data_IF_834296032872
#
_entry.id   IF_834296032872
#
_cell.length_a   1.000
_cell.length_b   1.000
_cell.length_c   1.000
_cell.angle_alpha   90.00
_cell.angle_beta   90.00
_cell.angle_gamma   90.00
#
_symmetry.space_group_name_H-M   'P 1'
#
loop_
_entity.id
_entity.type
_entity.pdbx_description
1 polymer ?
#
# COMPACT_ATOMS: atom_id res chain seq x y z
N UNK A 1 -15.07 -42.51 48.71
CA UNK A 1 -15.49 -42.86 47.64
C UNK A 1 -15.55 -40.93 46.97
N UNK A 2 -14.69 -40.04 46.82
CA UNK A 2 -15.15 -38.61 46.34
C UNK A 2 -14.23 -38.58 45.14
N UNK A 3 -15.57 -38.32 44.04
CA UNK A 3 -15.43 -37.07 43.11
C UNK A 3 -15.12 -35.82 43.61
N UNK A 4 -13.94 -35.58 42.76
CA UNK A 4 -13.53 -34.06 42.78
C UNK A 4 -13.93 -33.76 41.18
N UNK A 5 -14.97 -32.71 41.20
CA UNK A 5 -14.89 -31.46 39.52
C UNK A 5 -13.60 -31.54 39.09
N UNK A 6 -13.29 -31.28 37.78
CA UNK A 6 -12.93 -30.37 37.12
C UNK A 6 -13.13 -29.59 36.27
N UNK A 7 -13.46 -28.37 36.44
CA UNK A 7 -14.37 -27.71 36.01
C UNK A 7 -13.60 -26.02 36.15
N UNK A 8 -12.55 -25.76 36.29
CA UNK A 8 -11.59 -24.56 36.42
C UNK A 8 -11.10 -24.35 35.61
N UNK A 9 -10.91 -24.77 34.32
CA UNK A 9 -9.34 -24.41 32.91
C UNK A 9 -10.37 -23.64 31.57
N UNK A 10 -11.70 -23.83 31.49
CA UNK A 10 -12.05 -23.59 30.31
C UNK A 10 -12.08 -21.67 30.59
N UNK A 11 -12.55 -21.34 31.24
CA UNK A 11 -12.72 -19.69 31.19
C UNK A 11 -11.87 -18.70 31.23
N UNK A 12 -10.88 -19.05 31.35
CA UNK A 12 -9.34 -18.30 31.66
C UNK A 12 -8.58 -18.31 29.86
N UNK A 13 -8.78 -18.89 29.02
CA UNK A 13 -8.69 -19.03 27.56
C UNK A 13 -9.25 -18.59 26.66
N UNK A 14 -10.59 -18.46 27.10
CA UNK A 14 -11.83 -17.68 25.92
C UNK A 14 -11.96 -16.05 26.78
N UNK A 15 -11.42 -15.93 27.51
CA UNK A 15 -11.35 -14.28 27.70
C UNK A 15 -10.30 -13.73 27.17
N UNK A 16 -9.15 -14.59 27.53
CA UNK A 16 -7.72 -13.91 26.54
C UNK A 16 -7.90 -13.76 24.94
N UNK A 17 -8.52 -14.99 24.92
CA UNK A 17 -8.69 -14.91 23.28
C UNK A 17 -9.91 -14.05 22.73
N UNK A 18 -11.36 -13.48 23.24
CA UNK A 18 -11.95 -11.90 23.57
C UNK A 18 -10.92 -11.19 23.77
N UNK A 19 -10.33 -10.68 24.54
CA UNK A 19 -9.96 -9.26 24.75
C UNK A 19 -8.69 -9.63 23.18
N UNK A 20 -7.70 -10.45 23.11
CA UNK A 20 -6.78 -10.28 21.64
C UNK A 20 -7.50 -10.02 20.59
N UNK A 21 -9.42 -10.59 20.11
CA UNK A 21 -9.82 -10.33 19.12
C UNK A 21 -9.99 -8.57 19.21
N UNK A 22 -10.80 -8.45 20.26
CA UNK A 22 -11.18 -7.03 20.60
C UNK A 22 -10.04 -5.50 20.23
N UNK A 23 -9.01 -6.25 20.81
CA UNK A 23 -7.61 -5.41 20.90
C UNK A 23 -7.38 -5.32 19.19
N UNK A 24 -7.56 -6.15 18.90
CA UNK A 24 -7.05 -6.18 17.02
C UNK A 24 -7.91 -5.67 16.30
N UNK A 25 -9.39 -5.47 16.36
CA UNK A 25 -10.56 -4.56 15.80
C UNK A 25 -10.20 -2.89 16.39
N UNK A 26 -9.90 -2.84 17.42
CA UNK A 26 -9.45 -1.51 17.97
C UNK A 26 -8.75 -0.54 17.17
N UNK A 27 -7.28 -1.65 16.60
CA UNK A 27 -5.92 -0.98 16.03
C UNK A 27 -6.08 -0.76 14.17
N UNK A 28 -6.93 -2.29 13.76
CA UNK A 28 -7.54 -1.85 12.60
C UNK A 28 -8.20 -0.70 12.01
N UNK A 29 -9.42 -0.21 13.15
CA UNK A 29 -10.27 0.59 13.48
C UNK A 29 -9.48 1.97 13.54
N UNK A 30 -8.91 2.10 14.10
CA UNK A 30 -7.61 3.07 14.01
C UNK A 30 -6.87 3.47 13.56
N UNK A 31 -6.13 2.31 12.68
CA UNK A 31 -5.31 3.01 11.38
C UNK A 31 -6.17 3.59 9.93
N UNK A 32 -7.20 2.50 9.98
CA UNK A 32 -8.16 2.94 8.81
C UNK A 32 -8.93 4.26 9.39
N UNK A 33 -9.37 4.68 10.28
CA UNK A 33 -9.37 5.99 10.74
C UNK A 33 -8.17 7.03 10.44
N UNK A 34 -7.08 6.76 10.63
CA UNK A 34 -6.44 7.61 10.17
C UNK A 34 -5.55 7.88 8.98
N UNK A 35 -5.78 6.77 8.30
CA UNK A 35 -5.75 6.78 6.47
C UNK A 35 -6.91 7.78 6.20
N UNK A 36 -7.96 7.42 6.49
CA UNK A 36 -9.00 8.38 6.07
C UNK A 36 -9.39 9.77 6.74
N UNK A 37 -8.67 10.00 7.87
CA UNK A 37 -8.42 11.48 8.02
C UNK A 37 -7.21 12.06 7.23
N UNK A 38 -6.02 11.58 7.10
CA UNK A 38 -5.11 12.06 6.56
C UNK A 38 -5.01 12.09 4.78
N UNK A 39 -6.12 11.71 4.21
CA UNK A 39 -7.18 11.96 2.61
C UNK A 39 -6.46 13.20 2.33
N UNK A 40 -5.78 13.76 1.61
CA UNK A 40 -5.57 14.90 1.25
C UNK A 40 -6.14 15.33 0.20
N UNK A 41 -7.04 14.67 -0.44
CA UNK A 41 -7.78 15.13 -1.85
C UNK A 41 -8.74 14.05 -2.28
N UNK A 42 -9.25 13.89 -3.08
CA UNK A 42 -10.29 13.25 -3.77
C UNK A 42 -9.62 12.34 -4.23
N UNK A 43 -10.00 10.92 -4.14
CA UNK A 43 -9.49 9.89 -5.15
C UNK A 43 -9.55 9.74 -6.25
N UNK A 44 -8.08 9.40 -7.16
CA UNK A 44 -8.34 9.13 -8.71
C UNK A 44 -8.60 7.87 -9.11
N UNK A 45 -9.34 7.56 -9.56
CA UNK A 45 -9.42 6.25 -10.71
C UNK A 45 -9.19 5.57 -11.91
N UNK A 46 -8.14 4.67 -12.50
CA UNK A 46 -7.80 4.75 -13.24
C UNK A 46 -7.12 3.07 -13.38
N UNK A 47 -6.19 2.84 -14.30
CA UNK A 47 -5.36 1.94 -14.53
C UNK A 47 -4.07 2.21 -13.86
N UNK A 48 -3.10 0.51 -13.54
CA UNK A 48 -1.50 0.75 -12.86
C UNK A 48 -0.97 -0.21 -13.77
N UNK A 49 0.09 0.31 -14.01
CA UNK A 49 1.31 -0.63 -14.78
C UNK A 49 2.20 -0.53 -13.88
N UNK A 50 3.30 -1.20 -14.56
CA UNK A 50 4.42 -1.57 -13.52
C UNK A 50 5.63 -1.36 -14.29
N UNK A 51 6.49 -0.49 -14.25
CA UNK A 51 8.04 -0.21 -14.54
C UNK A 51 8.69 -1.00 -13.51
N UNK A 52 10.36 -0.77 -14.34
CA UNK A 52 11.38 -1.33 -13.67
C UNK A 52 12.34 -1.16 -14.66
N UNK A 53 13.10 -0.18 -14.41
CA UNK A 53 14.19 0.61 -15.21
C UNK A 53 15.46 -0.47 -15.49
N UNK A 54 15.71 -1.62 -15.09
CA UNK A 54 16.94 -2.67 -15.01
C UNK A 54 15.92 -3.58 -16.27
N UNK A 55 14.92 -3.69 -16.16
CA UNK A 55 13.95 -4.83 -17.56
C UNK A 55 14.94 -4.51 -19.04
N UNK A 56 15.38 -5.54 -19.45
CA UNK A 56 15.43 -5.75 -21.04
C UNK A 56 14.34 -5.30 -21.73
N UNK A 57 14.63 -4.15 -22.79
CA UNK A 57 13.63 -3.55 -23.63
C UNK A 57 12.84 -2.51 -22.72
N UNK A 58 12.92 -2.26 -21.47
CA UNK A 58 12.04 -1.02 -20.92
C UNK A 58 13.03 0.22 -20.88
N UNK A 59 12.61 1.18 -21.80
CA UNK A 59 13.69 2.38 -21.86
C UNK A 59 12.92 3.54 -21.25
N UNK A 60 11.81 3.57 -20.46
CA UNK A 60 11.22 4.56 -19.72
C UNK A 60 12.52 4.92 -19.09
N UNK A 61 12.95 6.10 -18.52
CA UNK A 61 13.59 6.69 -17.53
C UNK A 61 14.82 6.31 -17.04
N UNK A 62 15.55 6.80 -16.18
CA UNK A 62 17.07 6.33 -15.87
C UNK A 62 16.59 5.70 -14.58
N UNK A 63 17.79 5.44 -13.84
CA UNK A 63 17.67 4.81 -12.27
C UNK A 63 17.40 5.07 -11.26
N UNK A 64 17.52 6.82 -11.58
CA UNK A 64 17.07 7.66 -10.60
C UNK A 64 15.94 8.47 -10.96
N UNK A 65 15.19 8.20 -9.92
CA UNK A 65 13.22 8.75 -10.03
C UNK A 65 13.53 10.26 -10.22
N UNK A 66 12.18 10.61 -9.88
CA UNK A 66 12.10 12.42 -10.20
C UNK A 66 12.40 12.89 -8.56
N UNK A 67 12.00 12.15 -7.54
CA UNK A 67 12.45 12.80 -6.30
C UNK A 67 14.15 12.67 -5.76
N UNK A 68 14.80 12.09 -6.67
CA UNK A 68 16.34 11.87 -6.75
C UNK A 68 16.59 10.50 -6.36
N UNK A 69 15.77 9.95 -5.53
CA UNK A 69 16.02 8.56 -5.00
C UNK A 69 16.83 7.27 -6.02
N UNK A 70 17.63 6.46 -6.15
CA UNK A 70 17.53 5.36 -7.07
C UNK A 70 16.48 4.32 -6.99
N UNK A 71 15.74 4.04 -7.80
CA UNK A 71 15.00 2.89 -8.47
C UNK A 71 15.30 2.06 -7.55
N UNK A 72 14.30 1.61 -6.77
CA UNK A 72 14.14 0.46 -5.74
C UNK A 72 13.28 -0.85 -6.36
N UNK A 73 13.30 -2.07 -6.82
CA UNK A 73 12.02 -2.74 -7.12
C UNK A 73 11.72 -3.21 -6.13
N UNK A 74 12.54 -3.95 -4.80
CA UNK A 74 11.84 -4.13 -3.46
C UNK A 74 11.14 -3.12 -2.67
N UNK A 75 11.14 -2.17 -3.19
CA UNK A 75 10.43 -0.77 -2.17
C UNK A 75 8.98 -0.65 -2.73
N UNK A 76 8.27 -0.67 -1.32
CA UNK A 76 6.78 -0.03 -1.29
C UNK A 76 6.48 1.85 -2.25
N UNK A 77 7.03 1.55 -3.83
CA UNK A 77 6.93 2.58 -4.46
C UNK A 77 6.19 2.34 -5.62
N UNK A 78 5.72 3.97 -6.03
CA UNK A 78 5.34 4.48 -7.51
C UNK A 78 5.41 5.67 -8.06
N UNK A 79 5.51 5.88 -8.98
CA UNK A 79 5.42 7.10 -9.96
C UNK A 79 4.48 7.17 -10.55
N UNK A 80 3.36 8.46 -10.20
CA UNK A 80 2.28 9.31 -10.87
C UNK A 80 2.46 10.02 -11.92
N UNK A 81 0.94 9.59 -12.60
CA UNK A 81 1.52 10.59 -14.12
C UNK A 81 1.56 11.65 -14.02
N UNK A 82 1.91 12.25 -14.94
CA UNK A 82 3.00 13.49 -14.96
C UNK A 82 1.96 14.51 -14.86
N UNK A 83 0.69 14.32 -15.25
CA UNK A 83 -0.87 15.41 -15.22
C UNK A 83 -1.11 15.28 -13.84
N UNK A 84 -0.82 14.17 -12.98
CA UNK A 84 -1.30 14.20 -11.71
C UNK A 84 -0.66 14.43 -10.60
N UNK A 85 0.66 15.01 -10.74
CA UNK A 85 1.71 15.48 -10.27
C UNK A 85 1.23 16.50 -9.06
N UNK A 86 1.01 17.50 -9.62
CA UNK A 86 0.25 18.60 -8.81
C UNK A 86 -0.23 18.22 -7.35
N UNK A 87 -1.40 17.02 -7.78
CA UNK A 87 -2.22 16.55 -6.87
C UNK A 87 -1.58 15.48 -5.60
N UNK A 88 -0.30 15.23 -5.73
CA UNK A 88 0.46 14.49 -4.96
C UNK A 88 1.64 15.61 -4.22
N UNK A 89 1.32 16.90 -4.58
CA UNK A 89 2.49 17.56 -4.23
C UNK A 89 3.47 17.77 -4.45
N UNK A 90 3.59 17.71 -6.17
CA UNK A 90 4.64 18.58 -6.68
C UNK A 90 6.09 17.17 -6.70
N UNK A 91 5.41 16.05 -6.68
CA UNK A 91 7.07 14.95 -6.75
C UNK A 91 8.42 15.70 -7.44
N UNK A 92 9.35 15.85 -6.84
CA UNK A 92 10.42 16.46 -7.43
C UNK A 92 11.66 15.96 -6.61
N UNK A 93 13.15 16.53 -6.97
CA UNK A 93 14.62 16.27 -6.57
C UNK A 93 14.43 17.32 -5.11
N UNK A 94 14.87 16.57 -3.76
CA UNK A 94 15.14 17.15 -3.19
C UNK A 94 13.58 17.23 -2.19
N UNK A 95 12.31 16.88 -2.10
CA UNK A 95 11.46 17.59 -1.86
C UNK A 95 10.48 16.13 -1.18
N UNK A 96 9.93 16.52 0.10
CA UNK A 96 9.96 15.62 0.99
C UNK A 96 9.15 14.73 0.35
N UNK A 97 9.12 13.33 0.98
CA UNK A 97 8.35 11.90 0.70
C UNK A 97 6.72 12.46 0.46
N UNK A 98 6.16 11.53 -0.85
CA UNK A 98 4.48 11.88 -0.56
C UNK A 98 4.25 10.23 -0.68
N UNK A 99 2.66 10.28 -0.36
CA UNK A 99 2.46 8.86 -0.02
C UNK A 99 0.86 9.05 -0.62
N UNK A 100 0.60 7.80 -1.03
CA UNK A 100 -1.14 7.54 -1.51
C UNK A 100 -1.25 5.63 -0.86
N UNK A 101 -2.51 6.02 -0.60
CA UNK A 101 -3.34 4.50 -0.15
C UNK A 101 -3.66 4.37 -1.68
N UNK A 102 -3.21 3.38 -2.20
CA UNK A 102 -3.23 2.42 -3.20
C UNK A 102 -4.36 1.28 -2.83
N UNK A 103 -6.04 1.10 -3.23
CA UNK A 103 -6.84 -0.55 -3.72
C UNK A 103 -6.93 -0.47 -4.87
N UNK A 104 -6.83 -1.91 -4.84
CA UNK A 104 -7.45 -2.41 -5.93
C UNK A 104 -7.50 -4.36 -5.71
N UNK A 105 -8.24 -5.13 -6.66
CA UNK A 105 -8.42 -5.99 -6.66
C UNK A 105 -8.83 -6.72 -5.32
N UNK A 106 -9.31 -5.75 -4.09
CA UNK A 106 -9.83 -6.36 -2.75
C UNK A 106 -8.44 -6.23 -1.76
N UNK A 107 -7.60 -5.63 -2.37
CA UNK A 107 -6.12 -5.54 -1.62
C UNK A 107 -6.16 -3.92 -1.82
N UNK A 108 -5.25 -3.06 -0.37
CA UNK A 108 -5.13 -2.25 -0.37
C UNK A 108 -3.20 -1.99 0.48
N UNK A 109 -2.53 -1.08 0.10
CA UNK A 109 -1.55 -0.78 0.48
C UNK A 109 -1.07 0.90 0.38
N UNK A 110 0.14 1.23 1.49
CA UNK A 110 0.11 2.60 1.53
C UNK A 110 1.32 2.93 0.35
N UNK A 111 2.06 3.35 -0.57
CA UNK A 111 2.86 3.45 -1.10
C UNK A 111 3.42 4.84 -0.92
N UNK A 112 5.03 5.15 -1.32
CA UNK A 112 5.61 6.48 -1.65
C UNK A 112 5.75 6.30 -2.93
N UNK A 113 4.98 7.72 -3.16
CA UNK A 113 5.01 8.17 -4.34
C UNK A 113 6.58 8.89 -5.06
N UNK A 114 7.31 8.51 -5.32
CA UNK A 114 9.11 9.07 -5.85
C UNK A 114 9.19 9.40 -7.51
N UNK A 115 8.46 9.14 -8.13
CA UNK A 115 8.31 9.24 -9.47
C UNK A 115 7.36 9.95 -10.05
N UNK A 116 7.45 10.17 -11.36
CA UNK A 116 6.69 10.51 -12.85
C UNK A 116 6.72 9.59 -13.70
N UNK A 117 5.05 9.60 -14.42
CA UNK A 117 5.10 8.58 -15.15
C UNK A 117 4.01 7.93 -14.36
N UNK A 118 2.98 7.02 -15.43
CA UNK A 118 3.11 6.69 -17.00
C UNK A 118 2.69 8.03 -17.81
N UNK A 119 3.16 8.12 -18.88
CA UNK A 119 2.50 8.93 -20.32
C UNK A 119 1.44 8.72 -20.82
N UNK A 120 1.04 7.08 -20.61
CA UNK A 120 0.35 6.36 -21.41
C UNK A 120 -1.34 6.79 -20.63
N UNK A 121 -2.03 6.96 -22.27
CA UNK A 121 -3.49 8.10 -21.32
C UNK A 121 -4.34 6.51 -20.74
N UNK A 122 -5.13 6.87 -19.32
CA UNK A 122 -6.34 6.12 -18.55
C UNK A 122 -5.06 5.31 -17.82
N UNK A 123 -3.89 5.36 -17.98
CA UNK A 123 -3.07 4.94 -17.01
C UNK A 123 -2.27 5.88 -15.68
N UNK A 124 -2.59 5.86 -14.67
CA UNK A 124 -2.90 6.92 -13.49
C UNK A 124 -1.48 6.71 -12.64
N UNK A 125 -1.10 5.72 -12.33
CA UNK A 125 0.18 5.53 -11.86
C UNK A 125 0.93 3.83 -12.35
N UNK A 126 2.21 4.00 -12.20
CA UNK A 126 3.28 3.03 -12.59
C UNK A 126 3.54 2.27 -10.75
N UNK A 127 3.72 1.41 -11.06
CA UNK A 127 4.23 0.22 -9.72
C UNK A 127 5.55 -0.23 -9.82
N UNK A 128 6.67 -0.13 -9.06
CA UNK A 128 7.54 -0.86 -8.71
C UNK A 128 7.24 -2.57 -8.55
N UNK A 129 8.07 -3.08 -9.01
CA UNK A 129 7.80 -4.82 -8.52
C UNK A 129 6.98 -4.97 -7.72
N UNK A 130 7.48 -4.95 -6.43
CA UNK A 130 7.33 -5.13 -5.49
C UNK A 130 5.63 -5.06 -5.15
N UNK A 131 5.18 -3.27 -5.53
CA UNK A 131 4.08 -2.99 -5.27
C UNK A 131 3.51 -3.79 -6.04
N UNK A 132 3.36 -3.81 -7.69
CA UNK A 132 2.48 -4.79 -8.75
C UNK A 132 2.64 -6.26 -8.16
N UNK A 133 3.39 -6.80 -7.45
CA UNK A 133 2.74 -8.57 -6.84
C UNK A 133 2.47 -8.30 -5.85
N UNK A 134 1.92 -6.98 -4.82
CA UNK A 134 0.88 -7.09 -4.27
C UNK A 134 -0.30 -7.37 -4.84
N UNK A 135 -0.69 -6.43 -5.74
CA UNK A 135 -2.02 -6.50 -6.60
C UNK A 135 -2.40 -7.56 -7.51
N UNK A 136 -0.98 -7.92 -8.00
CA UNK A 136 -0.51 -8.86 -9.17
C UNK A 136 0.28 -9.99 -8.72
N UNK A 137 0.35 -10.98 -8.12
CA UNK A 137 1.30 -11.87 -7.54
C UNK A 137 1.94 -12.27 -8.56
N UNK A 138 1.60 -12.90 -9.54
CA UNK A 138 1.80 -13.73 -10.76
C UNK A 138 2.99 -12.81 -12.03
N UNK A 139 2.63 -11.20 -11.63
CA UNK A 139 3.00 -10.25 -12.78
C UNK A 139 2.59 -10.94 -14.25
N UNK A 140 1.07 -11.36 -14.18
CA UNK A 140 0.42 -11.94 -15.78
C UNK A 140 -0.56 -10.88 -16.19
N UNK A 141 -1.02 -9.63 -15.28
CA UNK A 141 -2.20 -8.74 -15.78
C UNK A 141 -1.13 -7.63 -16.44
N UNK A 142 -0.34 -7.73 -16.75
CA UNK A 142 0.98 -6.28 -16.59
C UNK A 142 -0.31 -4.82 -16.84
N UNK A 143 -1.43 -5.02 -16.39
CA UNK A 143 -1.85 -3.45 -15.91
C UNK A 143 -3.13 -4.47 -15.45
N UNK A 144 -2.78 -3.43 -13.98
CA UNK A 144 -4.04 -3.79 -13.16
C UNK A 144 -5.54 -2.46 -13.70
N UNK A 145 -6.14 -2.98 -13.46
CA UNK A 145 -7.37 -2.08 -13.56
C UNK A 145 -8.84 -1.77 -12.35
N UNK A 146 -8.83 -0.51 -12.63
CA UNK A 146 -9.80 -0.28 -11.35
C UNK A 146 -9.16 0.37 -10.01
N UNK A 147 -7.58 0.60 -10.37
CA UNK A 147 -7.16 1.06 -9.16
C UNK A 147 -7.42 2.41 -8.97
N UNK A 148 -8.31 2.24 -7.55
CA UNK A 148 -8.30 4.00 -6.63
C UNK A 148 -6.76 4.12 -5.80
N UNK A 149 -6.18 5.54 -6.03
CA UNK A 149 -5.40 6.22 -4.90
C UNK A 149 -5.69 7.71 -4.89
N UNK A 150 -5.77 7.62 -3.54
CA UNK A 150 -6.05 8.67 -2.07
C UNK A 150 -4.72 9.52 -1.98
N UNK A 151 -4.05 10.47 -2.09
CA UNK A 151 -3.01 11.35 -1.50
C UNK A 151 -3.57 11.54 -0.15
N UNK A 152 -1.85 10.92 0.37
CA UNK A 152 -2.02 11.10 1.72
C UNK A 152 -1.59 12.41 2.12
N UNK A 153 -2.05 13.23 3.16
CA UNK A 153 -0.72 14.52 3.81
C UNK A 153 0.08 13.61 5.11
N UNK A 154 0.73 14.52 5.15
CA UNK A 154 1.98 14.34 5.90
C UNK A 154 3.18 13.43 5.58
N UNK A 155 4.56 13.40 5.75
CA UNK A 155 5.08 12.36 5.43
C UNK A 155 5.93 10.97 6.34
N UNK A 156 5.60 10.60 7.18
CA UNK A 156 5.86 9.99 8.25
C UNK A 156 4.74 8.34 7.88
N UNK A 157 4.53 8.28 6.82
CA UNK A 157 3.39 7.11 6.38
C UNK A 157 4.74 5.73 6.42
N UNK A 158 4.36 5.20 6.47
CA UNK A 158 5.22 3.32 6.35
C UNK A 158 4.39 3.08 5.43
N UNK A 159 5.52 2.75 4.32
CA UNK A 159 4.79 2.07 2.76
C UNK A 159 5.06 0.37 3.47
N UNK A 160 3.47 -0.10 2.22
CA UNK A 160 3.64 -1.49 2.58
C UNK A 160 1.61 -2.05 2.83
N UNK A 161 1.34 -2.92 3.06
CA UNK A 161 -0.07 -3.61 3.11
C UNK A 161 -0.60 -2.96 3.95
N UNK A 162 -2.12 -2.26 3.40
CA UNK A 162 -2.33 -1.83 4.88
C UNK A 162 -3.50 -2.65 5.14
N UNK A 163 -4.06 -3.76 4.57
CA UNK A 163 -5.09 -4.44 4.77
C UNK A 163 -4.60 -5.68 5.79
N UNK A 164 -3.40 -5.05 6.32
CA UNK A 164 -2.81 -6.76 6.93
C UNK A 164 -4.00 -7.41 8.25
N UNK A 165 -4.92 -8.53 7.44
CA UNK A 165 -5.45 -9.50 8.42
C UNK A 165 -4.10 -10.39 8.64
N UNK A 166 -3.41 -9.86 9.62
CA UNK A 166 -2.18 -10.64 10.04
C UNK A 166 -2.88 -11.96 9.99
N UNK A 167 -1.92 -12.95 9.18
CA UNK A 167 -2.14 -14.36 9.21
C UNK A 167 -2.10 -14.87 10.43
N UNK A 168 -3.28 -15.85 10.51
CA UNK A 168 -2.61 -16.75 11.51
C UNK A 168 -1.52 -17.66 11.34
N UNK A 169 -0.60 -16.90 12.26
CA UNK A 169 0.74 -18.19 11.77
C UNK A 169 0.43 -19.44 12.49
N UNK A 170 0.67 -20.46 11.76
CA UNK A 170 0.46 -21.73 12.30
C UNK A 170 0.84 -22.23 13.80
#
# INVERSE_FOLDING_TARGET
>A
MVFRSSAAICGAAITLAVSVVMARSEIDRGHSNAVAKAASGAAIVGAASMYNPYRPGWQEGGPNTASGERYDPSAWAAAIQTSLRGKFGGVRYGASPKYALVEAAGKKAIVKINDVGPLTPGRIIDFNERTMRHFDPGLRLGVVYGVKVTPLSGDDWTPGPSDRRRGRVP
#
